data_IF_762630038309
#
_entry.id   IF_762630038309
#
_cell.length_a   1.000
_cell.length_b   1.000
_cell.length_c   1.000
_cell.angle_alpha   90.00
_cell.angle_beta   90.00
_cell.angle_gamma   90.00
#
_symmetry.space_group_name_H-M   'P 1'
#
loop_
_entity.id
_entity.type
_entity.pdbx_description
1 polymer ?
#
# COMPACT_ATOMS: atom_id res chain seq x y z
N UNK A 1 -22.69 -11.54 10.15
CA UNK A 1 -21.34 -12.33 9.57
C UNK A 1 -21.00 -11.77 8.40
N UNK A 2 -22.50 -11.69 7.30
CA UNK A 2 -22.15 -11.96 5.85
C UNK A 2 -21.90 -10.03 5.52
N UNK A 3 -21.84 -9.26 6.11
CA UNK A 3 -21.29 -7.48 5.76
C UNK A 3 -20.29 -7.70 6.15
N UNK A 4 -19.53 -8.21 7.14
CA UNK A 4 -18.34 -8.00 7.38
C UNK A 4 -17.26 -9.06 6.49
N UNK A 5 -17.49 -10.40 6.23
CA UNK A 5 -17.21 -11.05 5.07
C UNK A 5 -16.68 -10.12 3.48
N UNK A 6 -17.95 -9.64 3.14
CA UNK A 6 -18.18 -8.77 2.00
C UNK A 6 -17.09 -7.39 2.34
N UNK A 7 -16.94 -6.59 3.33
CA UNK A 7 -15.73 -5.54 3.70
C UNK A 7 -14.12 -6.23 3.44
N UNK A 8 -14.20 -7.44 4.62
CA UNK A 8 -13.13 -7.82 4.29
C UNK A 8 -12.78 -8.34 2.65
N UNK A 9 -13.10 -8.99 1.66
CA UNK A 9 -13.15 -9.20 0.46
C UNK A 9 -12.87 -7.93 -0.31
N UNK A 10 -13.47 -6.78 0.08
CA UNK A 10 -13.45 -5.67 -0.54
C UNK A 10 -12.10 -5.14 -0.24
N UNK A 11 -11.36 -4.99 0.67
CA UNK A 11 -10.33 -4.65 1.56
C UNK A 11 -9.19 -5.52 0.67
N UNK A 12 -9.19 -7.19 0.84
CA UNK A 12 -8.24 -7.54 0.07
C UNK A 12 -7.79 -7.50 -1.21
N UNK A 13 -8.81 -6.96 -2.12
CA UNK A 13 -9.09 -6.45 -3.98
C UNK A 13 -9.12 -5.28 -4.04
N UNK A 14 -8.94 -4.51 -3.28
CA UNK A 14 -8.69 -3.10 -3.64
C UNK A 14 -6.90 -2.68 -3.36
N UNK A 15 -5.96 -4.15 -3.30
CA UNK A 15 -4.76 -4.05 -3.09
C UNK A 15 -3.75 -3.61 -4.24
N UNK A 16 -3.00 -2.65 -4.27
CA UNK A 16 -2.27 -2.12 -5.42
C UNK A 16 -1.78 -3.15 -5.82
N UNK A 17 -1.62 -3.59 -7.16
CA UNK A 17 -0.91 -4.62 -7.72
C UNK A 17 0.61 -4.44 -8.26
N UNK A 18 0.01 -3.18 -9.34
CA UNK A 18 0.97 -2.71 -10.17
C UNK A 18 0.78 -1.15 -10.19
N UNK A 19 2.11 -0.23 -10.99
CA UNK A 19 1.38 1.00 -11.52
C UNK A 19 1.89 1.25 -12.94
N UNK A 20 0.84 2.04 -13.43
CA UNK A 20 1.20 2.36 -14.74
C UNK A 20 1.96 3.53 -15.10
N UNK A 21 2.32 3.42 -16.26
CA UNK A 21 3.33 4.77 -17.15
C UNK A 21 2.75 6.02 -17.05
N UNK A 22 1.54 6.17 -16.98
CA UNK A 22 0.85 7.23 -17.43
C UNK A 22 0.98 8.71 -16.33
N UNK A 23 0.78 9.67 -17.17
CA UNK A 23 0.60 10.93 -16.60
C UNK A 23 0.54 11.30 -14.91
N UNK A 24 -0.33 10.59 -14.27
CA UNK A 24 -1.06 10.09 -13.33
C UNK A 24 -0.47 9.07 -12.46
N UNK A 25 -0.10 9.75 -11.15
CA UNK A 25 -0.04 8.48 -10.16
C UNK A 25 -1.11 7.73 -10.11
N UNK A 26 -0.75 6.38 -10.83
CA UNK A 26 -2.15 5.50 -10.89
C UNK A 26 -1.88 4.08 -9.90
N UNK A 27 -2.27 3.06 -9.83
CA UNK A 27 -2.19 1.42 -9.67
C UNK A 27 -3.56 0.95 -10.05
N UNK A 28 -2.96 -0.49 -10.68
CA UNK A 28 -4.07 -1.33 -10.59
C UNK A 28 -3.83 -2.34 -9.55
N UNK A 29 -5.43 -2.40 -9.42
CA UNK A 29 -5.97 -3.47 -8.00
C UNK A 29 -7.17 -4.59 -8.65
N UNK A 30 -7.20 -5.91 -8.17
CA UNK A 30 -8.35 -6.73 -8.80
C UNK A 30 -9.23 -6.12 -8.38
N UNK A 31 -9.78 -4.92 -7.68
CA UNK A 31 -10.93 -4.32 -8.01
C UNK A 31 -11.54 -3.83 -9.22
N UNK A 32 -10.25 -3.14 -10.08
CA UNK A 32 -10.29 -2.67 -11.02
C UNK A 32 -10.81 -3.72 -11.96
N UNK A 33 -10.55 -4.67 -11.91
CA UNK A 33 -10.88 -5.87 -13.36
C UNK A 33 -12.31 -6.34 -12.64
N UNK A 34 -12.80 -6.31 -11.52
CA UNK A 34 -14.07 -6.64 -10.76
C UNK A 34 -15.19 -5.83 -11.23
N UNK A 35 -14.92 -4.52 -11.11
CA UNK A 35 -15.69 -3.67 -10.40
C UNK A 35 -15.55 -2.21 -11.75
N UNK A 36 -14.41 -2.36 -12.85
CA UNK A 36 -14.26 -1.67 -13.52
C UNK A 36 -13.46 0.19 -12.89
N UNK A 37 -13.53 0.26 -11.38
CA UNK A 37 -13.50 0.99 -10.79
C UNK A 37 -12.07 0.85 -9.40
N UNK A 38 -11.32 2.26 -8.97
CA UNK A 38 -10.81 1.76 -7.75
C UNK A 38 -12.40 2.19 -6.64
N UNK A 39 -12.00 1.11 -5.72
CA UNK A 39 -13.63 1.34 -4.59
C UNK A 39 -12.62 2.15 -3.81
N UNK A 40 -13.82 3.45 -3.57
CA UNK A 40 -12.83 4.18 -2.23
C UNK A 40 -14.20 3.81 -1.23
N UNK A 41 -13.83 3.32 0.27
CA UNK A 41 -14.58 3.43 1.38
C UNK A 41 -14.56 4.90 2.15
N UNK A 42 -15.68 5.01 2.61
CA UNK A 42 -16.55 6.27 3.37
C UNK A 42 -15.31 5.97 4.70
N UNK A 43 -14.58 6.75 4.63
CA UNK A 43 -13.57 7.25 6.36
C UNK A 43 -14.80 7.16 7.42
N UNK A 44 -14.71 6.03 8.64
CA UNK A 44 -15.67 5.87 9.66
C UNK A 44 -15.00 6.27 10.90
N UNK A 45 -15.74 6.73 11.76
CA UNK A 45 -14.83 7.03 13.18
C UNK A 45 -14.19 5.83 13.87
N UNK A 46 -12.74 5.80 14.32
CA UNK A 46 -12.18 5.34 14.54
C UNK A 46 -12.37 4.79 16.54
N UNK A 47 -12.79 3.46 16.44
CA UNK A 47 -13.56 2.57 17.27
C UNK A 47 -12.12 2.18 17.93
N UNK A 48 -11.31 2.47 18.07
CA UNK A 48 -9.99 1.89 18.76
C UNK A 48 -9.92 1.77 20.27
N UNK A 49 -10.35 3.45 20.82
CA UNK A 49 -10.62 3.80 22.20
C UNK A 49 -11.71 2.73 22.68
N UNK A 50 -12.89 2.50 22.08
CA UNK A 50 -14.33 2.10 23.09
C UNK A 50 -14.04 0.32 23.59
N UNK A 51 -14.04 0.18 24.63
CA UNK A 51 -14.14 -0.51 25.68
C UNK A 51 -15.32 -2.05 24.68
N UNK A 52 -14.18 -3.12 24.67
CA UNK A 52 -15.27 -3.99 23.63
C UNK A 52 -16.63 -4.55 24.02
N UNK A 53 -16.84 -4.31 25.46
CA UNK A 53 -18.28 -4.90 26.52
C UNK A 53 -19.32 -4.09 26.18
N UNK A 54 -19.26 -2.57 25.42
CA UNK A 54 -19.88 -1.63 25.09
C UNK A 54 -20.32 -1.20 23.78
N UNK A 55 -19.77 -1.47 22.78
CA UNK A 55 -20.05 -1.64 21.41
C UNK A 55 -21.61 -2.50 20.80
N UNK A 56 -22.73 -1.52 20.00
CA UNK A 56 -23.45 -2.27 19.63
C UNK A 56 -22.83 -2.79 18.55
N UNK A 57 -23.87 -3.85 18.10
CA UNK A 57 -23.63 -4.72 16.88
C UNK A 57 -22.73 -4.08 15.63
N UNK A 58 -23.25 -3.34 15.12
CA UNK A 58 -22.39 -2.17 14.08
C UNK A 58 -21.22 -2.05 14.36
N UNK A 59 -21.05 -1.33 15.52
CA UNK A 59 -19.85 -0.76 16.26
C UNK A 59 -18.73 -2.19 16.35
N UNK A 60 -19.42 -2.99 16.60
CA UNK A 60 -18.38 -4.40 16.91
C UNK A 60 -17.83 -5.10 15.50
N UNK A 61 -18.64 -4.96 14.41
CA UNK A 61 -18.75 -5.04 13.12
C UNK A 61 -17.14 -4.65 12.97
N UNK A 62 -17.82 -3.10 12.74
CA UNK A 62 -16.63 -1.91 12.51
C UNK A 62 -15.29 -1.98 13.20
N UNK A 63 -15.54 -2.18 14.23
CA UNK A 63 -14.33 -2.40 14.92
C UNK A 63 -13.23 -3.87 14.72
N UNK A 64 -13.84 -5.27 13.92
CA UNK A 64 -13.24 -5.81 13.56
C UNK A 64 -12.62 -5.72 12.20
N UNK A 65 -13.24 -5.14 11.27
CA UNK A 65 -12.80 -4.37 10.04
C UNK A 65 -11.94 -3.66 10.19
N UNK A 66 -11.88 -2.37 10.75
CA UNK A 66 -10.58 -1.56 11.04
C UNK A 66 -9.22 -2.12 11.56
N UNK A 67 -9.69 -3.16 12.50
CA UNK A 67 -8.48 -4.16 12.84
C UNK A 67 -8.16 -5.05 11.75
N UNK A 68 -8.74 -5.62 11.06
CA UNK A 68 -8.38 -6.58 9.77
C UNK A 68 -7.22 -5.67 8.87
N UNK A 69 -7.97 -4.27 8.26
CA UNK A 69 -7.32 -3.07 7.80
C UNK A 69 -5.72 -2.80 8.10
N UNK A 70 -5.53 -2.54 9.71
CA UNK A 70 -4.56 -2.65 9.73
C UNK A 70 -3.50 -3.41 10.15
N UNK A 71 -4.04 -4.74 10.37
CA UNK A 71 -3.26 -6.04 10.20
C UNK A 71 -3.11 -6.19 8.32
N UNK A 72 -3.52 -6.49 7.49
CA UNK A 72 -3.83 -6.41 6.12
C UNK A 72 -2.65 -5.59 5.51
N UNK A 73 -2.94 -4.16 5.56
CA UNK A 73 -1.90 -2.85 4.70
C UNK A 73 -0.61 -3.74 5.75
N UNK A 74 -0.02 -3.91 6.81
CA UNK A 74 0.70 -3.58 7.05
C UNK A 74 1.54 -5.09 6.49
N UNK A 75 1.23 -6.34 6.71
CA UNK A 75 1.29 -7.45 6.29
C UNK A 75 1.75 -7.36 4.55
N UNK A 76 0.66 -6.35 3.73
CA UNK A 76 0.54 -6.58 2.13
C UNK A 76 2.40 -5.65 2.13
N UNK A 77 2.27 -4.52 2.64
CA UNK A 77 3.39 -3.53 2.66
C UNK A 77 4.68 -4.22 2.97
N UNK A 78 4.99 -4.95 4.03
CA UNK A 78 5.90 -5.75 4.30
C UNK A 78 6.42 -6.87 3.23
N UNK A 79 5.42 -7.47 2.81
CA UNK A 79 5.57 -8.92 1.57
C UNK A 79 6.24 -7.67 0.16
N UNK A 80 6.03 -6.40 0.18
CA UNK A 80 6.09 -6.19 -1.25
C UNK A 80 7.49 -5.36 -0.96
N UNK A 81 8.38 -5.39 0.16
CA UNK A 81 9.75 -4.96 0.96
C UNK A 81 10.07 -6.18 0.92
N UNK A 82 9.72 -7.58 0.98
CA UNK A 82 10.70 -8.83 1.38
C UNK A 82 12.27 -8.31 0.48
N UNK A 83 13.15 -8.78 1.63
CA UNK A 83 14.43 -8.82 0.45
C UNK A 83 15.10 -10.33 0.10
N UNK A 84 15.21 -10.60 -1.02
CA UNK A 84 15.86 -11.87 -1.16
C UNK A 84 16.99 -12.24 -0.58
N UNK A 85 17.07 -13.44 -0.04
CA UNK A 85 18.51 -13.77 1.04
C UNK A 85 19.92 -14.00 0.28
N UNK A 86 20.58 -13.40 0.64
CA UNK A 86 21.74 -12.73 0.68
C UNK A 86 22.63 -12.96 -0.77
N UNK A 87 22.12 -13.64 -1.73
CA UNK A 87 22.61 -14.05 -3.35
C UNK A 87 22.40 -13.06 -4.11
N UNK A 88 21.11 -12.16 -4.11
CA UNK A 88 20.97 -11.54 -5.29
C UNK A 88 20.61 -10.09 -4.65
N UNK A 89 21.50 -9.11 -5.34
CA UNK A 89 21.69 -7.28 -5.24
C UNK A 89 20.68 -7.25 -5.60
N UNK A 90 19.71 -5.80 -4.56
CA UNK A 90 18.20 -5.40 -4.91
C UNK A 90 18.86 -3.73 -5.54
N UNK A 91 17.83 -3.53 -6.44
CA UNK A 91 17.92 -1.77 -7.07
C UNK A 91 17.84 -1.43 -6.50
N UNK A 92 18.32 -0.57 -6.13
CA UNK A 92 18.49 1.15 -5.50
C UNK A 92 17.00 1.33 -5.90
N UNK A 93 16.72 2.49 -4.91
CA UNK A 93 15.05 3.13 -5.25
C UNK A 93 15.60 4.18 -5.73
N UNK A 94 15.28 4.66 -7.22
CA UNK A 94 14.88 5.20 -7.90
C UNK A 94 13.81 6.95 -8.85
N UNK A 95 14.42 7.76 -9.37
CA UNK A 95 13.22 8.59 -9.89
C UNK A 95 12.69 8.28 -10.48
N UNK A 96 11.53 8.64 -9.78
CA UNK A 96 10.55 8.02 -11.02
C UNK A 96 9.58 6.69 -10.53
N UNK A 97 10.44 5.93 -9.44
CA UNK A 97 9.87 4.36 -8.84
C UNK A 97 8.39 5.13 -8.23
N UNK A 98 7.51 4.41 -8.46
CA UNK A 98 5.97 4.91 -7.67
C UNK A 98 6.18 3.60 -6.02
N UNK A 99 5.67 4.32 -4.98
CA UNK A 99 5.51 3.76 -4.32
C UNK A 99 4.05 3.59 -3.23
N UNK A 100 3.89 2.99 -2.24
CA UNK A 100 3.44 3.24 -1.20
C UNK A 100 3.37 3.81 0.00
N UNK A 101 3.01 4.72 0.25
CA UNK A 101 3.23 5.22 1.77
C UNK A 101 2.86 4.71 3.11
N UNK A 102 3.48 4.24 4.10
CA UNK A 102 3.13 3.30 4.99
C UNK A 102 2.91 4.90 5.89
N UNK A 103 1.09 4.61 6.00
CA UNK A 103 0.36 5.32 6.96
C UNK A 103 -0.33 4.99 7.92
N UNK A 104 0.08 5.25 9.18
CA UNK A 104 -0.60 4.19 10.56
C UNK A 104 -2.02 4.42 10.55
N UNK A 105 -2.69 5.40 10.04
CA UNK A 105 -4.18 5.41 10.67
C UNK A 105 -4.73 6.23 8.91
N UNK A 106 -4.57 5.36 7.98
CA UNK A 106 -5.29 5.18 6.69
C UNK A 106 -6.79 4.92 7.23
N UNK A 107 -7.66 5.12 6.11
CA UNK A 107 -8.94 4.55 6.32
C UNK A 107 -9.24 3.20 5.36
N UNK A 108 -9.80 2.46 5.93
CA UNK A 108 -9.69 1.04 5.26
C UNK A 108 -9.59 1.07 3.83
N UNK A 109 -8.97 0.46 2.50
CA UNK A 109 -8.99 0.28 1.35
C UNK A 109 -8.19 1.19 1.08
N UNK A 110 -7.86 2.48 1.24
CA UNK A 110 -7.03 3.87 1.13
C UNK A 110 -5.49 3.58 1.01
N UNK A 111 -5.31 3.25 -0.41
CA UNK A 111 -3.67 3.41 -0.63
C UNK A 111 -3.02 4.36 -0.66
N UNK A 112 -2.26 5.21 -0.02
CA UNK A 112 -1.57 6.27 -0.20
C UNK A 112 -0.57 5.96 -0.99
N UNK A 113 -0.47 6.53 -2.48
CA UNK A 113 0.58 6.36 -3.47
C UNK A 113 1.11 7.60 -3.63
N UNK A 114 2.20 7.57 -4.30
CA UNK A 114 3.66 8.26 -4.32
C UNK A 114 4.39 8.11 -5.44
N UNK A 115 4.85 9.18 -6.63
CA UNK A 115 5.86 9.33 -6.83
C UNK A 115 7.33 9.39 -6.28
N UNK A 116 8.26 8.80 -6.20
CA UNK A 116 10.06 9.55 -6.21
C UNK A 116 10.31 10.50 -7.22
N UNK A 117 10.44 11.66 -6.70
CA UNK A 117 11.01 13.03 -7.09
C UNK A 117 12.24 12.80 -6.89
N UNK A 118 13.16 12.61 -5.67
CA UNK A 118 13.78 12.89 -5.52
C UNK A 118 14.71 11.80 -4.63
N UNK A 119 16.02 11.53 -4.84
CA UNK A 119 16.10 10.55 -3.84
C UNK A 119 18.23 11.29 -3.01
N UNK A 120 17.48 10.67 -1.89
CA UNK A 120 18.62 10.85 -0.91
C UNK A 120 19.90 10.28 0.00
N UNK A 121 20.72 9.33 -1.16
CA UNK A 121 21.78 8.52 -0.70
C UNK A 121 22.41 8.52 0.66
N UNK A 122 23.11 7.86 0.64
CA UNK A 122 24.20 7.90 2.24
C UNK A 122 25.50 7.88 1.38
N UNK A 123 26.30 7.72 2.78
CA UNK A 123 27.69 7.49 2.40
C UNK A 123 28.41 6.63 1.46
N UNK A 124 27.01 5.31 1.83
CA UNK A 124 27.48 4.47 1.00
C UNK A 124 26.94 4.39 -0.17
N UNK A 125 26.34 5.16 -1.03
CA UNK A 125 25.26 5.40 -2.36
C UNK A 125 24.43 4.36 -1.97
N UNK A 126 23.44 4.20 -1.01
CA UNK A 126 22.56 3.61 -0.43
C UNK A 126 21.75 4.56 -0.19
N UNK A 127 20.16 4.70 -1.00
CA UNK A 127 19.21 5.48 -0.53
C UNK A 127 18.36 5.16 0.69
N UNK A 128 18.74 6.49 1.65
CA UNK A 128 18.23 6.71 2.93
C UNK A 128 16.84 6.75 2.91
N UNK A 129 16.39 8.25 2.23
CA UNK A 129 14.90 8.54 2.23
C UNK A 129 15.17 8.92 0.63
N UNK A 130 13.69 9.76 0.78
CA UNK A 130 13.38 10.04 -0.48
C UNK A 130 12.25 11.18 -0.58
N UNK A 131 12.12 11.82 -1.49
CA UNK A 131 11.12 12.88 -1.95
C UNK A 131 10.05 12.60 -2.23
N UNK A 132 8.80 12.74 -1.88
CA UNK A 132 7.85 11.91 -2.79
C UNK A 132 6.92 13.14 -3.53
N UNK A 133 6.12 12.87 -4.43
CA UNK A 133 5.13 13.52 -4.75
C UNK A 133 3.36 12.96 -4.52
N UNK A 134 2.57 13.16 -4.21
CA UNK A 134 1.73 12.93 -3.85
C UNK A 134 0.94 13.76 -4.39
N UNK A 135 -0.87 13.53 -4.52
CA UNK A 135 -1.83 14.22 -5.16
C UNK A 135 -1.97 15.17 -4.12
N UNK A 136 -2.11 15.17 -2.60
CA UNK A 136 -2.06 16.07 -1.61
C UNK A 136 -0.61 16.95 -1.51
N UNK A 137 0.56 17.06 -2.04
CA UNK A 137 1.58 17.13 -1.92
C UNK A 137 2.88 16.65 -2.08
N UNK A 138 3.80 17.44 -1.59
CA UNK A 138 5.36 16.45 -1.78
C UNK A 138 5.54 16.58 -0.14
N UNK A 139 6.09 15.18 -0.37
CA UNK A 139 6.67 14.92 1.51
C UNK A 139 7.83 14.11 1.40
N UNK A 140 8.85 14.14 2.55
CA UNK A 140 9.59 13.44 2.68
C UNK A 140 9.67 12.10 3.38
N UNK A 141 10.67 11.06 3.06
CA UNK A 141 9.88 9.73 3.84
C UNK A 141 11.28 9.18 3.98
N UNK A 142 11.53 8.34 5.33
CA UNK A 142 12.68 7.20 4.78
C UNK A 142 11.90 5.72 4.14
N UNK A 143 13.38 5.46 3.38
CA UNK A 143 12.84 4.26 2.60
C UNK A 143 11.98 3.00 3.75
N UNK A 144 12.04 2.92 4.81
CA UNK A 144 11.51 2.25 6.09
C UNK A 144 10.37 2.14 5.98
N UNK A 145 9.82 3.14 5.57
CA UNK A 145 8.40 4.17 5.60
C UNK A 145 7.43 3.56 4.40
N UNK A 146 8.03 2.93 3.12
CA UNK A 146 7.68 2.95 1.79
C UNK A 146 7.76 1.65 1.18
N UNK A 147 6.86 1.66 0.65
CA UNK A 147 7.15 0.10 -0.32
C UNK A 147 6.88 0.34 -1.75
N UNK A 148 8.11 -0.01 -2.37
CA UNK A 148 7.78 0.35 -3.94
C UNK A 148 7.06 -0.63 -4.39
N UNK A 149 5.95 0.00 -5.28
CA UNK A 149 5.29 -1.04 -6.13
C UNK A 149 6.07 -1.53 -7.56
N UNK A 150 5.25 -2.81 -7.93
CA UNK A 150 5.89 -3.52 -9.17
C UNK A 150 5.80 -2.67 -10.72
N UNK A 151 6.02 -2.60 -11.58
CA UNK A 151 6.02 -1.89 -12.77
C UNK A 151 5.14 -2.89 -13.45
N UNK A 152 4.06 -2.86 -14.65
CA UNK A 152 3.41 -3.83 -14.94
C UNK A 152 4.44 -4.42 -16.18
N UNK A 153 5.61 -3.85 -16.61
CA UNK A 153 6.17 -4.48 -17.47
C UNK A 153 7.20 -5.53 -16.75
N UNK A 154 7.66 -5.65 -15.72
CA UNK A 154 8.36 -6.05 -14.50
C UNK A 154 7.21 -7.92 -14.71
N UNK A 155 6.26 -8.05 -15.00
CA UNK A 155 5.48 -8.80 -14.51
C UNK A 155 5.85 -10.33 -15.27
N UNK A 156 5.55 -9.58 -16.92
CA UNK A 156 5.35 -10.06 -18.11
C UNK A 156 7.05 -11.03 -18.77
N UNK A 157 7.90 -10.11 -17.82
CA UNK A 157 9.72 -10.49 -18.19
C UNK A 157 9.92 -11.92 -17.07
N UNK A 158 9.36 -13.10 -17.69
CA UNK A 158 10.14 -14.03 -17.25
C UNK A 158 11.32 -14.04 -16.31
N UNK A 159 11.24 -14.80 -15.18
CA UNK A 159 12.72 -14.61 -14.82
C UNK A 159 13.96 -15.17 -15.72
N UNK A 160 14.64 -15.01 -15.59
CA UNK A 160 16.21 -15.75 -16.28
C UNK A 160 16.05 -16.82 -15.42
N UNK A 161 15.50 -18.25 -16.41
CA UNK A 161 15.89 -19.63 -16.41
C UNK A 161 15.40 -20.46 -15.23
N UNK A 162 14.85 -21.50 -15.64
CA UNK A 162 14.76 -22.78 -14.74
C UNK A 162 16.48 -23.15 -15.30
#
# INVERSE_FOLDING_TARGET
MRTLLAQVSLVVNSRPLYYTLDTEVNYLSPDHFLIGRPFTTIPEADLGHITVGRLGYWQSIQSMYQGFWKQWHQEYLTTLQQRPKWTASIPNISIGDVVLVKESNSPPASWHIARVIEAYPGKDELVRAVKLKTASGELTRPITKIAVLPRSETLFQGGPGC
#
